data_IF_211819942158
#
_entry.id   IF_211819942158
#
_cell.length_a   1.000
_cell.length_b   1.000
_cell.length_c   1.000
_cell.angle_alpha   90.00
_cell.angle_beta   90.00
_cell.angle_gamma   90.00
#
_symmetry.space_group_name_H-M   'P 1'
#
loop_
_entity.id
_entity.type
_entity.pdbx_description
1 polymer ?
#
# COMPACT_ATOMS: atom_id res chain seq x y z
N UNK A 1 -31.79 30.49 35.06
CA UNK A 1 -31.07 29.15 34.57
C UNK A 1 -31.13 28.76 32.95
N UNK A 2 -30.28 29.03 32.40
CA UNK A 2 -29.93 28.93 30.94
C UNK A 2 -30.60 27.66 30.49
N UNK A 3 -31.43 27.22 29.29
CA UNK A 3 -31.61 26.64 28.60
C UNK A 3 -30.54 26.48 27.40
N UNK A 4 -29.70 25.02 27.32
CA UNK A 4 -28.94 25.38 26.46
C UNK A 4 -29.44 23.82 25.40
N UNK A 5 -29.86 24.21 24.22
CA UNK A 5 -29.90 22.98 23.21
C UNK A 5 -28.97 21.98 22.80
N UNK A 6 -28.31 21.18 22.68
CA UNK A 6 -27.45 20.49 22.16
C UNK A 6 -27.95 19.74 20.51
N UNK A 7 -27.24 19.75 19.78
CA UNK A 7 -28.07 19.50 18.11
C UNK A 7 -27.72 18.35 18.18
N UNK A 8 -28.71 17.41 17.83
CA UNK A 8 -28.36 15.74 17.40
C UNK A 8 -27.56 15.80 16.14
N UNK A 9 -26.57 15.95 15.60
CA UNK A 9 -25.38 15.70 14.51
C UNK A 9 -25.70 14.20 14.36
N UNK A 10 -26.33 13.77 13.03
CA UNK A 10 -26.32 11.98 12.92
C UNK A 10 -24.86 12.19 12.67
N UNK A 11 -24.35 11.43 13.14
CA UNK A 11 -22.97 10.57 12.77
C UNK A 11 -23.60 9.22 11.66
N UNK A 12 -23.20 9.51 10.12
CA UNK A 12 -23.26 8.39 9.49
C UNK A 12 -22.27 7.66 9.78
N UNK A 13 -22.01 6.34 10.35
CA UNK A 13 -20.74 5.76 10.51
C UNK A 13 -21.42 4.52 9.32
N UNK A 14 -20.47 4.60 8.48
CA UNK A 14 -20.82 4.04 7.33
C UNK A 14 -19.57 2.70 7.87
N UNK A 15 -20.86 1.78 8.02
CA UNK A 15 -19.95 0.00 8.61
C UNK A 15 -18.79 -0.19 7.72
N UNK A 16 -17.92 0.02 8.14
CA UNK A 16 -16.60 -0.74 7.07
C UNK A 16 -17.15 -2.58 8.10
N UNK A 17 -16.95 -3.57 7.18
CA UNK A 17 -17.04 -4.79 7.26
C UNK A 17 -16.00 -5.36 8.79
N UNK A 18 -16.74 -5.80 9.62
CA UNK A 18 -16.21 -6.14 11.05
C UNK A 18 -15.71 -7.40 10.43
N UNK A 19 -14.17 -7.68 10.14
CA UNK A 19 -13.51 -9.13 9.73
C UNK A 19 -12.64 -8.38 8.90
N UNK A 20 -11.85 -7.55 8.50
CA UNK A 20 -10.68 -6.95 8.35
C UNK A 20 -9.44 -6.82 8.87
N UNK A 21 -8.46 -6.84 9.19
CA UNK A 21 -8.01 -7.22 10.47
C UNK A 21 -6.64 -5.74 9.50
N UNK A 22 -6.84 -4.50 9.29
CA UNK A 22 -6.17 -4.11 9.07
C UNK A 22 -5.35 -3.26 10.19
N UNK A 23 -4.32 -3.54 10.65
CA UNK A 23 -3.61 -3.22 11.65
C UNK A 23 -2.61 -2.89 11.28
N UNK A 24 -2.00 -1.91 10.97
CA UNK A 24 -0.75 -1.26 10.82
C UNK A 24 -0.51 -0.37 12.00
N UNK A 25 -0.10 -1.53 13.01
CA UNK A 25 -0.04 -0.93 14.03
C UNK A 25 1.62 -0.66 14.72
N UNK A 26 2.61 -0.84 13.73
CA UNK A 26 3.93 -0.63 13.91
C UNK A 26 4.19 0.98 13.58
N UNK A 27 5.37 1.25 13.84
CA UNK A 27 5.76 2.71 13.41
C UNK A 27 6.60 1.95 12.36
N UNK A 28 6.37 2.57 11.00
CA UNK A 28 6.84 2.06 9.71
C UNK A 28 6.03 0.88 8.74
N UNK A 29 4.69 0.61 9.19
CA UNK A 29 3.93 -0.14 8.18
C UNK A 29 3.45 0.74 6.70
N UNK A 30 2.83 0.42 6.25
CA UNK A 30 2.64 0.99 4.97
C UNK A 30 0.53 0.12 4.54
N UNK A 31 0.51 1.20 4.19
CA UNK A 31 -1.59 0.74 3.90
C UNK A 31 -1.91 1.43 2.95
N UNK A 32 -2.39 1.11 1.39
CA UNK A 32 -3.63 1.50 0.34
C UNK A 32 -4.94 0.62 1.15
N UNK A 33 -5.50 1.70 1.16
CA UNK A 33 -7.29 0.99 1.47
C UNK A 33 -7.94 1.59 0.97
N UNK A 34 -8.96 1.04 -0.44
CA UNK A 34 -9.21 1.40 -1.51
C UNK A 34 -10.81 0.97 -1.13
N UNK A 35 -11.78 1.77 -0.69
CA UNK A 35 -13.24 1.52 -0.37
C UNK A 35 -13.99 1.76 -1.44
N UNK A 36 -15.00 0.72 -2.18
CA UNK A 36 -15.62 1.79 -3.28
C UNK A 36 -17.47 1.05 -3.00
N UNK A 37 -18.10 2.04 -2.79
CA UNK A 37 -19.69 1.86 -2.74
C UNK A 37 -20.30 2.85 -3.56
N UNK A 38 -19.87 3.56 -4.67
CA UNK A 38 -20.55 4.09 -5.61
C UNK A 38 -20.23 3.41 -6.85
N UNK A 39 -21.99 3.18 -8.11
CA UNK A 39 -21.92 3.11 -8.95
C UNK A 39 -20.86 3.48 -10.04
N UNK A 40 -20.32 3.03 -10.76
CA UNK A 40 -20.09 3.40 -12.42
C UNK A 40 -18.56 4.46 -11.71
N UNK A 41 -17.71 4.57 -10.56
CA UNK A 41 -16.91 5.26 -9.88
C UNK A 41 -15.49 4.15 -9.99
N UNK A 42 -14.62 5.04 -10.25
CA UNK A 42 -13.19 4.86 -10.12
C UNK A 42 -12.65 5.13 -8.69
N UNK A 43 -12.00 4.10 -7.83
CA UNK A 43 -11.02 4.51 -6.66
C UNK A 43 -9.92 4.30 -6.85
N UNK A 44 -8.98 4.70 -6.64
CA UNK A 44 -7.19 4.40 -6.60
C UNK A 44 -6.82 4.97 -5.28
N UNK A 45 -6.10 4.29 -4.47
CA UNK A 45 -4.96 4.39 -3.19
C UNK A 45 -4.09 3.23 -3.57
N UNK A 46 -2.93 3.94 -4.08
CA UNK A 46 -1.49 3.77 -3.63
C UNK A 46 -0.94 4.34 -2.66
N UNK A 47 0.27 3.25 -1.73
CA UNK A 47 1.38 3.57 -0.95
C UNK A 47 2.74 3.49 -1.22
N UNK A 48 3.39 4.41 -1.43
CA UNK A 48 5.10 4.10 -1.99
C UNK A 48 5.60 4.31 -0.70
N UNK A 49 6.49 3.68 0.11
CA UNK A 49 7.03 3.70 1.41
C UNK A 49 8.33 3.26 1.47
N UNK A 50 9.25 4.21 1.52
CA UNK A 50 11.03 3.59 2.27
C UNK A 50 10.93 3.69 3.68
N UNK A 51 11.05 2.88 4.54
CA UNK A 51 11.51 3.44 5.82
C UNK A 51 12.65 2.68 6.20
N UNK A 52 13.41 3.24 7.13
CA UNK A 52 14.61 2.73 7.72
C UNK A 52 13.81 1.90 9.45
N UNK A 53 13.85 0.77 9.89
CA UNK A 53 13.74 0.35 10.97
C UNK A 53 14.94 0.57 11.80
N UNK A 54 14.80 0.42 13.16
CA UNK A 54 15.96 0.60 14.35
C UNK A 54 15.23 0.02 14.81
N UNK A 55 14.71 -0.69 15.44
CA UNK A 55 14.39 -1.87 16.42
C UNK A 55 15.23 -3.18 16.24
N UNK A 56 14.64 -3.75 17.58
CA UNK A 56 15.35 -5.36 17.24
C UNK A 56 14.63 -6.37 16.44
N UNK A 57 13.18 -5.80 16.56
CA UNK A 57 12.32 -6.70 15.91
C UNK A 57 11.45 -6.44 15.09
N UNK A 58 11.92 -6.41 13.55
CA UNK A 58 11.60 -6.06 12.49
C UNK A 58 10.26 -6.83 11.45
N UNK A 59 9.15 -6.17 12.44
CA UNK A 59 8.02 -6.99 12.09
C UNK A 59 6.98 -5.40 11.34
N UNK A 60 7.15 -4.58 10.40
CA UNK A 60 6.53 -4.28 9.45
C UNK A 60 5.37 -4.81 8.55
N UNK A 61 4.69 -4.49 8.39
CA UNK A 61 3.13 -4.89 7.95
C UNK A 61 3.01 -3.92 6.31
N UNK A 62 3.39 -4.51 5.22
CA UNK A 62 2.22 -3.82 4.33
C UNK A 62 1.18 -3.99 3.50
N UNK A 63 0.21 -3.50 3.67
CA UNK A 63 -1.11 -4.15 3.10
C UNK A 63 -1.76 -3.31 2.07
N UNK A 64 -2.63 -3.84 0.97
CA UNK A 64 -3.29 -3.57 0.03
C UNK A 64 -4.81 -4.58 0.25
N UNK A 65 -5.79 -3.14 0.64
CA UNK A 65 -7.26 -3.66 0.35
C UNK A 65 -7.85 -3.24 -0.51
N UNK A 66 -8.67 -3.68 -1.39
CA UNK A 66 -9.73 -3.33 -2.10
C UNK A 66 -10.88 -4.31 -1.78
N UNK A 67 -12.26 -3.33 -1.74
CA UNK A 67 -13.34 -3.79 -1.39
C UNK A 67 -14.56 -2.70 -2.49
N UNK A 68 -15.18 -3.56 -3.26
CA UNK A 68 -16.31 -2.94 -3.82
C UNK A 68 -17.71 -3.41 -3.91
N UNK A 69 -18.68 -2.95 -3.48
CA UNK A 69 -19.87 -3.34 -3.06
C UNK A 69 -21.07 -2.42 -4.06
N UNK A 70 -20.54 -1.80 -5.35
CA UNK A 70 -21.74 -1.63 -6.53
C UNK A 70 -21.82 -2.15 -7.74
N UNK A 71 -22.36 -1.75 -8.38
CA UNK A 71 -21.84 -1.99 -9.84
C UNK A 71 -21.27 -1.08 -10.78
N UNK A 72 -20.83 -2.07 -11.97
CA UNK A 72 -20.05 -0.96 -12.82
C UNK A 72 -18.47 -0.18 -12.14
N UNK A 73 -17.96 -0.48 -11.06
CA UNK A 73 -17.07 -0.35 -10.67
C UNK A 73 -15.89 -0.64 -10.17
N UNK A 74 -14.60 0.16 -10.05
CA UNK A 74 -13.33 -0.09 -10.25
C UNK A 74 -13.01 0.33 -9.24
N UNK A 75 -11.91 -0.49 -8.25
CA UNK A 75 -11.21 -0.18 -7.20
C UNK A 75 -9.61 -0.89 -7.12
N UNK A 76 -9.16 -0.13 -7.12
CA UNK A 76 -7.62 -0.33 -6.85
C UNK A 76 -6.58 -0.16 -5.88
N UNK A 77 -5.74 -0.95 -5.15
CA UNK A 77 -5.72 -0.53 -3.86
C UNK A 77 -3.63 -1.29 -4.32
N UNK A 78 -2.79 -0.06 -4.37
CA UNK A 78 -1.71 -0.61 -4.71
C UNK A 78 -0.91 -0.30 -3.43
N UNK A 79 0.58 -0.90 -2.86
CA UNK A 79 1.07 -1.08 -1.50
C UNK A 79 2.39 -1.35 -1.77
N UNK A 80 3.48 -0.49 -2.38
CA UNK A 80 4.66 -0.91 -2.42
C UNK A 80 5.40 0.03 -0.93
N UNK A 81 6.56 -1.31 -0.06
CA UNK A 81 7.03 -0.66 1.06
C UNK A 81 8.21 -1.63 0.75
N UNK A 82 9.19 -0.74 0.82
CA UNK A 82 10.95 -1.08 1.32
C UNK A 82 11.25 -0.91 2.77
N UNK A 83 11.46 -2.17 3.26
CA UNK A 83 11.94 -1.68 4.96
C UNK A 83 13.46 -1.90 5.13
N UNK A 84 14.55 -1.24 5.70
CA UNK A 84 15.53 -1.21 5.65
C UNK A 84 15.83 -1.26 7.49
N UNK A 85 16.92 -2.44 7.48
CA UNK A 85 17.27 -2.80 9.00
C UNK A 85 18.67 -2.62 8.61
N UNK A 86 19.42 -1.98 9.80
CA UNK A 86 20.95 -2.06 9.44
C UNK A 86 21.28 -1.82 10.95
N UNK A 87 20.74 -2.17 12.02
CA UNK A 87 20.70 -2.54 13.22
C UNK A 87 20.95 -3.84 14.04
N UNK A 88 21.06 -4.79 13.03
CA UNK A 88 20.69 -6.12 13.30
C UNK A 88 19.67 -6.72 14.40
N UNK A 89 18.83 -6.70 13.40
CA UNK A 89 18.18 -7.29 13.96
C UNK A 89 17.72 -9.35 14.60
N UNK A 90 17.58 -9.27 16.11
CA UNK A 90 17.40 -10.43 16.62
C UNK A 90 16.26 -11.05 15.75
N UNK A 91 15.30 -10.86 15.27
CA UNK A 91 13.53 -11.00 14.73
C UNK A 91 13.49 -10.48 13.51
N UNK A 92 13.27 -10.72 12.50
CA UNK A 92 12.70 -10.33 11.22
C UNK A 92 11.71 -11.37 10.41
N UNK A 93 10.46 -10.87 11.26
CA UNK A 93 8.82 -11.44 11.01
C UNK A 93 8.01 -10.24 10.04
N UNK A 94 8.31 -9.90 8.70
CA UNK A 94 7.56 -8.83 7.75
C UNK A 94 6.30 -9.67 7.84
N UNK A 95 5.30 -9.02 7.25
CA UNK A 95 3.65 -9.64 6.67
C UNK A 95 3.83 -8.53 6.00
N UNK A 96 2.85 -8.84 4.62
CA UNK A 96 2.54 -8.37 3.50
C UNK A 96 1.42 -9.07 2.72
N UNK A 97 0.58 -8.56 2.74
CA UNK A 97 -0.82 -8.62 1.93
C UNK A 97 -1.71 -7.92 1.48
N UNK A 98 -1.91 -8.93 0.32
CA UNK A 98 -2.97 -8.32 -0.96
C UNK A 98 -4.30 -8.62 -0.89
N UNK A 99 -5.33 -7.69 -0.44
CA UNK A 99 -7.23 -8.44 -0.14
C UNK A 99 -7.76 -7.71 -1.60
N UNK A 100 -8.39 -8.60 -2.30
CA UNK A 100 -9.30 -7.56 -3.64
C UNK A 100 -10.85 -8.22 -2.60
N UNK A 101 -11.87 -7.70 -3.05
CA UNK A 101 -12.91 -8.12 -2.46
C UNK A 101 -14.11 -7.65 -3.76
N UNK A 102 -14.90 -8.38 -3.78
CA UNK A 102 -15.80 -7.92 -4.78
C UNK A 102 -17.05 -8.32 -3.94
N UNK A 103 -17.97 -7.60 -2.99
CA UNK A 103 -19.07 -7.55 -2.54
C UNK A 103 -20.29 -7.68 -2.93
N UNK A 104 -21.63 -8.07 -2.91
CA UNK A 104 -22.78 -7.84 -3.59
C UNK A 104 -22.99 -7.09 -5.10
N UNK A 105 -22.03 -7.63 -6.12
CA UNK A 105 -21.83 -6.47 -7.01
C UNK A 105 -21.71 -7.58 -8.22
N UNK A 106 -22.29 -7.61 -9.27
CA UNK A 106 -22.46 -8.15 -10.79
C UNK A 106 -21.42 -7.56 -11.63
N UNK A 107 -20.77 -6.45 -11.60
CA UNK A 107 -19.76 -6.09 -12.59
C UNK A 107 -18.46 -4.80 -12.06
N UNK A 108 -18.38 -5.46 -11.22
CA UNK A 108 -17.38 -4.33 -10.64
C UNK A 108 -15.48 -5.23 -10.57
N UNK A 109 -14.63 -4.40 -10.48
CA UNK A 109 -13.08 -4.76 -10.78
C UNK A 109 -12.63 -4.35 -8.92
N UNK A 110 -12.46 -5.22 -8.33
CA UNK A 110 -11.01 -4.67 -7.33
C UNK A 110 -10.01 -5.59 -7.70
N UNK A 111 -9.01 -4.96 -7.33
CA UNK A 111 -7.48 -5.33 -7.44
C UNK A 111 -6.76 -4.82 -6.25
N UNK A 112 -5.93 -5.45 -6.27
CA UNK A 112 -4.90 -4.91 -4.53
C UNK A 112 -3.82 -5.97 -5.33
N UNK A 113 -2.60 -5.32 -5.28
CA UNK A 113 -1.10 -5.64 -5.24
C UNK A 113 -0.20 -4.92 -3.58
N UNK A 114 0.33 -5.85 -2.95
CA UNK A 114 1.49 -5.29 -2.01
C UNK A 114 2.34 -5.81 -2.27
N UNK A 115 3.68 -5.23 -2.37
CA UNK A 115 5.26 -5.54 -2.81
C UNK A 115 5.87 -4.95 -1.45
N UNK A 116 6.48 -5.89 -1.12
CA UNK A 116 7.54 -5.49 0.25
C UNK A 116 9.03 -5.80 0.11
N UNK A 117 9.61 -5.02 -0.10
CA UNK A 117 11.22 -5.84 -0.14
C UNK A 117 11.73 -5.20 1.62
N UNK A 118 12.55 -6.34 2.23
CA UNK A 118 12.92 -6.25 3.05
C UNK A 118 14.87 -6.53 2.99
N UNK A 119 15.34 -5.72 3.52
CA UNK A 119 16.83 -5.71 3.86
C UNK A 119 17.15 -5.60 5.21
N UNK A 120 17.67 -6.57 5.93
CA UNK A 120 18.26 -6.71 6.90
C UNK A 120 19.70 -6.63 7.08
N UNK A 121 20.44 -5.88 7.34
CA UNK A 121 21.94 -6.01 7.52
C UNK A 121 22.69 -5.54 8.47
N UNK A 122 23.82 -5.88 9.05
CA UNK A 122 24.71 -5.22 9.84
C UNK A 122 25.38 -3.93 9.68
N UNK A 123 25.71 -3.53 8.51
CA UNK A 123 26.27 -2.46 7.55
C UNK A 123 25.57 -1.84 7.66
N UNK A 124 25.34 -0.26 7.98
CA UNK A 124 25.06 0.92 7.48
C UNK A 124 25.23 0.76 6.11
N UNK A 125 23.91 0.93 5.16
CA UNK A 125 23.86 1.46 3.84
C UNK A 125 23.05 2.51 3.45
N UNK A 126 23.01 2.58 2.51
CA UNK A 126 22.38 4.25 1.46
C UNK A 126 22.40 3.91 0.02
N UNK A 127 21.29 4.11 -0.60
CA UNK A 127 20.83 4.20 -1.58
C UNK A 127 21.59 4.91 -2.57
N UNK A 128 22.43 4.47 -3.69
CA UNK A 128 22.80 5.34 -4.67
C UNK A 128 22.21 6.44 -5.32
N UNK A 129 22.73 7.79 -5.51
CA UNK A 129 21.95 8.30 -6.31
C UNK A 129 21.05 8.01 -7.66
N UNK A 130 21.26 7.08 -8.27
CA UNK A 130 20.63 6.52 -9.20
C UNK A 130 19.44 5.49 -9.19
N UNK A 131 19.82 4.76 -7.46
CA UNK A 131 18.65 4.30 -6.85
C UNK A 131 17.68 5.07 -6.58
N UNK A 132 18.24 6.21 -5.90
CA UNK A 132 17.22 7.13 -5.74
C UNK A 132 16.19 7.76 -6.49
N UNK A 133 16.81 7.82 -7.96
CA UNK A 133 16.30 8.73 -9.14
C UNK A 133 14.87 7.00 -9.44
N UNK A 134 15.63 5.68 -9.44
CA UNK A 134 14.76 4.80 -9.85
C UNK A 134 13.77 4.76 -8.71
N UNK A 135 13.50 5.15 -7.71
CA UNK A 135 12.97 4.80 -6.54
C UNK A 135 11.76 5.93 -6.95
N UNK A 136 12.10 7.11 -7.01
CA UNK A 136 11.32 8.15 -7.17
C UNK A 136 10.61 8.24 -8.88
N UNK A 137 11.35 7.10 -9.58
CA UNK A 137 10.15 6.72 -10.92
C UNK A 137 9.25 6.10 -10.62
N UNK A 138 9.74 5.18 -9.87
CA UNK A 138 8.63 3.84 -9.60
C UNK A 138 7.50 4.59 -9.14
N UNK A 139 8.04 5.07 -8.08
CA UNK A 139 6.76 6.14 -7.59
C UNK A 139 5.93 6.96 -8.23
N UNK A 140 6.68 7.98 -9.21
CA UNK A 140 5.77 8.48 -10.13
C UNK A 140 4.98 7.48 -11.64
N UNK A 141 5.71 6.54 -12.12
CA UNK A 141 5.44 5.62 -12.90
C UNK A 141 3.47 4.61 -11.82
N UNK A 142 3.85 4.44 -10.76
CA UNK A 142 3.21 4.12 -10.26
C UNK A 142 1.63 4.90 -10.04
N UNK A 143 1.74 6.40 -9.58
CA UNK A 143 0.82 7.22 -9.77
C UNK A 143 0.17 7.65 -10.97
N UNK A 144 1.10 7.42 -11.92
CA UNK A 144 0.55 7.77 -13.36
C UNK A 144 -0.40 6.71 -13.97
N UNK A 145 -0.66 5.52 -13.41
CA UNK A 145 -1.47 4.48 -13.55
C UNK A 145 -3.01 4.76 -13.37
N UNK A 146 -3.11 5.69 -12.62
CA UNK A 146 -4.36 6.27 -12.48
C UNK A 146 -5.17 7.01 -13.50
N UNK A 147 -4.25 7.46 -14.39
CA UNK A 147 -4.56 8.30 -15.65
C UNK A 147 -4.52 7.50 -17.04
N UNK A 148 -3.96 6.23 -16.75
CA UNK A 148 -3.93 5.31 -18.17
C UNK A 148 -4.68 4.55 -18.70
N UNK A 149 -5.30 4.61 -19.79
CA UNK A 149 -6.51 3.36 -20.31
C UNK A 149 -6.06 2.24 -20.82
N UNK A 150 -5.70 2.02 -19.70
CA UNK A 150 -5.38 0.45 -18.90
C UNK A 150 -6.69 -0.95 -19.43
N UNK A 151 -6.15 -1.96 -20.17
CA UNK A 151 -6.78 -3.35 -19.57
C UNK A 151 -6.02 -3.75 -18.32
N UNK A 152 -6.98 -4.54 -17.92
CA UNK A 152 -6.67 -4.87 -16.36
C UNK A 152 -5.31 -5.94 -16.70
N UNK A 153 -4.92 -6.77 -17.93
CA UNK A 153 -3.67 -7.15 -17.77
C UNK A 153 -2.79 -6.29 -18.40
N UNK A 154 -2.64 -5.40 -18.58
CA UNK A 154 -1.64 -4.11 -18.52
C UNK A 154 -1.71 -3.36 -17.61
N UNK A 155 -2.75 -3.27 -16.89
CA UNK A 155 -2.35 -2.74 -15.02
C UNK A 155 -1.95 -3.54 -14.73
N UNK A 156 -2.25 -5.37 -14.63
CA UNK A 156 -1.43 -6.27 -13.86
C UNK A 156 0.07 -6.29 -14.15
N UNK A 157 0.49 -6.03 -15.35
CA UNK A 157 1.71 -6.16 -16.08
C UNK A 157 2.86 -4.81 -15.94
N UNK A 158 2.08 -4.13 -15.72
CA UNK A 158 2.68 -2.48 -15.40
C UNK A 158 3.17 -2.69 -13.88
N UNK A 159 2.45 -3.33 -12.94
CA UNK A 159 2.40 -3.30 -11.58
C UNK A 159 3.11 -4.31 -11.04
N UNK A 160 3.60 -5.49 -11.88
CA UNK A 160 4.59 -6.39 -11.52
C UNK A 160 5.84 -5.93 -12.08
N UNK A 161 5.89 -5.20 -13.13
CA UNK A 161 7.32 -4.59 -13.81
C UNK A 161 7.62 -3.46 -12.53
N UNK A 162 7.25 -2.89 -12.52
CA UNK A 162 6.66 -1.57 -11.36
C UNK A 162 7.55 -2.68 -10.05
N UNK A 163 7.03 -3.25 -9.67
CA UNK A 163 7.87 -4.54 -8.45
C UNK A 163 9.00 -4.78 -8.54
N UNK A 164 9.10 -5.39 -9.88
CA UNK A 164 10.58 -6.36 -10.16
C UNK A 164 11.62 -4.97 -10.30
N UNK A 165 11.57 -3.76 -10.99
CA UNK A 165 12.28 -2.85 -10.78
C UNK A 165 12.29 -2.16 -9.34
N UNK A 166 11.41 -2.37 -8.62
CA UNK A 166 11.78 -2.00 -6.81
C UNK A 166 12.92 -2.92 -6.15
N UNK A 167 12.40 -3.97 -6.87
CA UNK A 167 13.58 -5.51 -6.03
C UNK A 167 14.35 -5.19 -6.14
N UNK A 168 14.66 -4.55 -7.88
CA UNK A 168 15.95 -4.71 -8.70
C UNK A 168 17.23 -3.42 -8.17
N UNK A 169 15.99 -2.35 -7.32
CA UNK A 169 17.20 -1.32 -6.81
C UNK A 169 17.55 -1.44 -5.92
N UNK A 170 16.64 -1.92 -4.74
CA UNK A 170 17.10 -2.39 -3.77
C UNK A 170 18.10 -3.69 -3.50
N UNK A 171 18.52 -4.15 -4.34
CA UNK A 171 19.38 -5.73 -4.95
C UNK A 171 20.82 -4.75 -4.89
N UNK A 172 20.39 -3.88 -6.20
CA UNK A 172 21.80 -3.48 -7.09
C UNK A 172 21.88 -1.95 -6.57
N UNK A 173 21.40 -0.87 -6.11
CA UNK A 173 21.31 0.14 -6.21
C UNK A 173 21.63 0.71 -4.67
N UNK A 174 22.11 -0.36 -3.91
CA UNK A 174 22.68 0.05 -2.22
C UNK A 174 24.41 0.35 -2.09
N UNK A 175 24.62 0.98 -1.32
CA UNK A 175 26.14 0.62 -0.89
C UNK A 175 26.41 0.89 0.61
N UNK A 176 27.57 0.90 1.00
CA UNK A 176 27.63 1.54 2.18
C UNK A 176 27.81 2.59 2.87
N UNK A 177 27.24 3.50 3.57
CA UNK A 177 26.80 4.71 4.41
C UNK A 177 27.93 5.73 4.39
#
# INVERSE_FOLDING_TARGET
>A
MKKLLLILGTLVVSAVPAGVPIVANASGDSAAVAINTTDGKTVWRIQFHVVRDRTTIVNNANIAFAYSSCTGCQTYAISFQTVLDFNNATVVTPTNQAWAINYLCTSCVSYADATQVVLSTDTPMKFTPQGHQDLASIHSDLEALRHEDLTFDQLTTAVDSLSAKCVWVVANEMVPA
#
